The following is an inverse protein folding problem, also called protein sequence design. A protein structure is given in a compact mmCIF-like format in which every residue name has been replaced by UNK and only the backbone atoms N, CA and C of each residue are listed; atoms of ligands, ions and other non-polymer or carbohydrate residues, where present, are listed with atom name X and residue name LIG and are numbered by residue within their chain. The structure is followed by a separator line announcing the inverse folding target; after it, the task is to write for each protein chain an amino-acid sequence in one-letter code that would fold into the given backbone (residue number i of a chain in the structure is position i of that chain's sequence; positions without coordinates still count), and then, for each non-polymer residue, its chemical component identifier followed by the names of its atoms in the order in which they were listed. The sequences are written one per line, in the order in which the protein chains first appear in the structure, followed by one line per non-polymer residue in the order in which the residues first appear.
data_IF_947640588752
#
_entry.id   IF_947640588752
#
_cell.length_a   1.000
_cell.length_b   1.000
_cell.length_c   1.000
_cell.angle_alpha   90.00
_cell.angle_beta   90.00
_cell.angle_gamma   90.00
#
_symmetry.space_group_name_H-M   'P 1'
#
loop_
_entity.id
_entity.type
_entity.pdbx_description
1 polymer ?
#
# COMPACT_ATOMS: atom_id res chain seq x y z
N UNK A 1 8.26 -49.19 -14.17
CA UNK A 1 7.73 -48.56 -13.01
C UNK A 1 8.71 -47.35 -12.99
N UNK A 2 8.16 -46.27 -13.39
CA UNK A 2 8.15 -45.04 -13.53
C UNK A 2 9.25 -44.34 -12.16
N UNK A 3 10.55 -44.46 -12.05
CA UNK A 3 10.76 -43.76 -11.07
C UNK A 3 11.09 -42.73 -11.02
N UNK A 4 10.11 -42.23 -10.64
CA UNK A 4 10.33 -40.44 -9.49
C UNK A 4 12.01 -39.52 -10.32
N UNK A 5 11.06 -38.53 -10.84
CA UNK A 5 11.12 -37.04 -10.70
C UNK A 5 11.64 -36.84 -10.13
N UNK A 6 13.04 -37.05 -9.51
CA UNK A 6 14.07 -35.93 -8.47
C UNK A 6 14.09 -34.59 -8.94
N UNK A 7 13.37 -34.18 -8.94
CA UNK A 7 13.99 -32.61 -9.49
C UNK A 7 13.63 -31.81 -7.80
N UNK A 8 14.36 -31.91 -6.47
CA UNK A 8 14.26 -31.32 -5.82
C UNK A 8 14.97 -30.11 -6.12
N UNK A 9 14.10 -29.02 -6.31
CA UNK A 9 14.44 -27.49 -6.26
C UNK A 9 14.84 -27.41 -4.84
N UNK A 10 15.83 -27.12 -4.03
CA UNK A 10 15.65 -26.59 -3.11
C UNK A 10 15.35 -25.03 -3.89
N UNK A 11 14.44 -24.55 -3.24
CA UNK A 11 14.42 -23.25 -3.39
C UNK A 11 14.82 -22.55 -2.19
N UNK A 12 15.69 -21.95 -2.06
CA UNK A 12 16.49 -20.80 -0.99
C UNK A 12 15.25 -19.57 -1.18
N UNK A 13 14.42 -20.08 -0.25
CA UNK A 13 12.95 -19.01 0.10
C UNK A 13 13.56 -17.71 -0.13
N UNK A 14 13.79 -16.68 -0.63
CA UNK A 14 13.97 -14.88 0.03
C UNK A 14 12.94 -14.71 0.48
N UNK A 15 12.80 -14.62 1.98
CA UNK A 15 11.17 -14.23 2.43
C UNK A 15 11.28 -12.81 2.68
N UNK A 16 10.74 -11.87 1.61
CA UNK A 16 10.23 -11.05 1.49
C UNK A 16 9.15 -10.36 1.86
N UNK A 17 8.36 -9.55 2.40
CA UNK A 17 7.29 -8.45 3.41
C UNK A 17 6.58 -8.55 1.66
N UNK A 18 5.55 -9.02 1.62
CA UNK A 18 4.54 -8.58 0.50
C UNK A 18 3.45 -7.44 0.89
N UNK A 19 3.43 -6.02 -0.01
CA UNK A 19 2.24 -5.18 0.35
C UNK A 19 1.15 -5.32 -0.90
N UNK A 20 0.24 -5.77 -0.86
CA UNK A 20 -0.38 -5.71 -2.14
C UNK A 20 -1.77 -4.82 -2.07
N UNK A 21 -1.79 -3.87 -3.06
CA UNK A 21 -2.69 -3.06 -3.60
C UNK A 21 -3.60 -2.96 -4.90
N UNK A 22 -4.64 -2.51 -5.21
CA UNK A 22 -4.83 -2.11 -6.50
C UNK A 22 -4.20 -1.67 -7.49
N UNK A 23 -4.09 -1.57 -8.19
CA UNK A 23 -3.05 -1.25 -9.61
C UNK A 23 -3.81 0.08 -10.09
N UNK A 24 -4.66 0.46 -10.26
CA UNK A 24 -5.72 1.78 -10.64
C UNK A 24 -7.06 1.72 -10.05
N UNK A 25 -7.16 3.08 -9.16
CA UNK A 25 -8.72 3.78 -9.07
C UNK A 25 -9.28 4.70 -10.00
N UNK A 26 -10.13 4.53 -10.94
CA UNK A 26 -11.22 5.62 -11.23
C UNK A 26 -12.13 6.02 -10.35
N UNK A 27 -12.79 6.86 -9.66
CA UNK A 27 -13.54 7.35 -9.07
C UNK A 27 -14.20 8.99 -9.43
N UNK A 28 -15.31 9.05 -8.95
CA UNK A 28 -15.95 10.67 -9.01
C UNK A 28 -15.65 11.50 -8.44
N UNK A 29 -15.67 12.68 -9.07
CA UNK A 29 -15.55 13.90 -7.73
C UNK A 29 -16.19 13.90 -6.65
N UNK A 30 -16.13 13.93 -5.39
CA UNK A 30 -17.15 13.87 -4.34
C UNK A 30 -17.50 12.68 -3.92
N UNK A 31 -17.10 11.18 -4.83
CA UNK A 31 -16.89 10.19 -4.08
C UNK A 31 -15.70 9.90 -3.09
N UNK A 32 -16.26 8.73 -2.52
CA UNK A 32 -15.34 8.22 -1.48
C UNK A 32 -14.57 7.27 -2.09
N UNK A 33 -13.49 7.63 -1.93
CA UNK A 33 -12.35 7.07 -2.38
C UNK A 33 -12.18 5.29 -1.15
N UNK A 34 -11.88 4.58 -1.35
CA UNK A 34 -11.07 3.64 -0.58
C UNK A 34 -10.17 2.59 -1.57
N UNK A 35 -8.63 2.82 -1.15
CA UNK A 35 -8.09 1.80 -1.21
C UNK A 35 -7.40 0.76 -0.23
N UNK A 36 -7.63 -0.25 -0.07
CA UNK A 36 -7.09 -1.71 0.36
C UNK A 36 -5.43 -1.95 -0.35
N UNK A 37 -5.11 -2.35 1.30
CA UNK A 37 -3.67 -3.09 1.32
C UNK A 37 -3.83 -4.00 1.86
N UNK A 38 -3.59 -5.25 1.50
CA UNK A 38 -3.44 -6.42 2.09
C UNK A 38 -1.66 -6.78 2.28
N UNK A 39 -1.02 -6.84 3.89
CA UNK A 39 -0.07 -7.03 3.61
C UNK A 39 0.51 -8.46 4.26
N UNK A 40 1.79 -8.92 4.17
CA UNK A 40 2.19 -10.20 4.55
C UNK A 40 2.26 -10.54 6.12
N UNK A 41 2.16 -9.52 6.64
CA UNK A 41 2.96 -9.55 7.89
C UNK A 41 2.27 -9.20 9.02
N UNK A 42 1.80 -9.15 10.25
CA UNK A 42 1.01 -8.98 11.11
C UNK A 42 0.89 -7.46 11.61
N UNK A 43 -0.29 -6.73 10.70
CA UNK A 43 -0.05 -5.15 10.92
C UNK A 43 -0.45 -4.64 12.87
N UNK A 44 -0.82 -5.97 13.36
CA UNK A 44 -0.25 -5.44 15.32
C UNK A 44 1.09 -5.62 15.53
N UNK A 45 1.50 -5.67 14.93
CA UNK A 45 3.08 -5.94 14.98
C UNK A 45 3.99 -5.08 14.28
N UNK A 46 3.67 -4.89 13.58
CA UNK A 46 4.43 -3.54 12.60
C UNK A 46 3.46 -2.56 11.87
N UNK A 47 4.51 -1.67 11.73
CA UNK A 47 3.84 0.12 11.35
C UNK A 47 3.73 -0.29 9.31
N UNK A 48 2.78 0.39 9.02
CA UNK A 48 2.37 0.81 7.81
C UNK A 48 2.16 2.13 7.41
N UNK A 49 2.43 2.25 6.51
CA UNK A 49 2.57 4.38 6.03
C UNK A 49 1.17 3.71 4.99
N UNK A 50 0.98 5.48 4.47
CA UNK A 50 0.39 5.59 3.30
C UNK A 50 0.69 6.70 2.99
N UNK A 51 1.39 6.82 1.32
CA UNK A 51 2.22 8.18 0.87
C UNK A 51 1.40 8.61 -0.34
N UNK A 52 1.71 9.30 -0.67
CA UNK A 52 0.75 10.07 -2.09
C UNK A 52 1.82 10.35 -2.72
N UNK A 53 2.18 11.04 -4.01
CA UNK A 53 2.90 11.34 -5.21
C UNK A 53 1.60 12.48 -6.24
N UNK A 54 1.38 13.06 -5.67
CA UNK A 54 0.31 14.19 -6.65
C UNK A 54 0.95 14.28 -8.51
N UNK A 55 0.70 14.40 -9.51
CA UNK A 55 1.11 15.02 -10.34
C UNK A 55 2.48 16.19 -10.20
N UNK A 56 3.83 15.89 -10.97
CA UNK A 56 5.10 16.77 -10.83
C UNK A 56 5.35 17.16 -9.42
N UNK A 57 4.79 16.78 -8.57
CA UNK A 57 5.25 16.88 -7.12
C UNK A 57 5.98 15.88 -6.51
N UNK A 58 6.39 16.11 -4.87
CA UNK A 58 7.23 15.27 -4.12
C UNK A 58 6.18 14.45 -3.55
N UNK A 59 7.07 13.17 -3.25
CA UNK A 59 6.21 12.49 -2.00
C UNK A 59 5.45 12.91 -0.78
N UNK A 60 4.05 12.85 -0.57
CA UNK A 60 3.47 13.52 0.99
C UNK A 60 3.18 12.09 1.54
N UNK A 61 3.88 12.50 2.78
CA UNK A 61 3.22 11.35 3.62
C UNK A 61 1.76 11.99 3.88
N UNK A 62 0.91 10.59 4.42
CA UNK A 62 -0.47 10.95 4.64
C UNK A 62 -0.42 10.42 6.10
N UNK A 63 -0.06 9.98 6.35
CA UNK A 63 -0.43 8.68 7.63
C UNK A 63 0.28 7.70 7.69
N UNK A 64 0.21 7.06 8.99
CA UNK A 64 0.92 5.58 9.81
C UNK A 64 -0.27 4.92 10.70
N UNK A 65 0.18 3.60 10.59
CA UNK A 65 -0.87 2.69 11.31
C UNK A 65 0.17 2.17 12.11
N UNK A 66 0.34 1.89 13.63
CA UNK A 66 1.25 1.39 14.29
C UNK A 66 0.19 0.31 15.10
N UNK A 67 0.85 -0.40 15.77
CA UNK A 67 0.51 -1.11 17.15
C UNK A 67 0.26 -0.47 17.98
N UNK A 68 -1.65 -1.08 17.88
CA UNK A 68 -2.85 0.16 19.10
C UNK A 68 -2.87 1.47 18.56
N UNK A 69 -2.47 2.06 17.95
CA UNK A 69 -2.96 3.53 17.08
C UNK A 69 -2.70 3.71 15.66
N UNK A 70 -3.15 4.99 15.39
CA UNK A 70 -2.70 5.50 13.80
C UNK A 70 -2.13 6.77 13.99
N UNK A 71 -1.91 7.33 12.92
CA UNK A 71 -1.51 9.15 12.81
C UNK A 71 -1.56 9.30 11.20
N UNK A 72 -2.44 10.50 11.16
CA UNK A 72 -2.79 11.31 9.86
C UNK A 72 -2.21 12.71 9.97
N UNK A 73 -1.56 13.40 9.51
CA UNK A 73 -1.01 14.10 8.79
C UNK A 73 -2.04 15.26 9.34
N UNK A 74 -1.60 16.38 9.98
CA UNK A 74 -2.68 17.58 10.31
C UNK A 74 -3.83 18.00 8.81
N UNK A 75 -2.81 18.39 7.91
CA UNK A 75 -3.14 18.81 6.97
C UNK A 75 -3.89 18.22 5.58
N UNK A 76 -4.06 17.29 5.98
CA UNK A 76 -4.29 16.15 5.52
C UNK A 76 -5.65 15.28 5.74
N UNK A 77 -5.55 15.92 7.39
CA UNK A 77 -6.82 14.84 8.34
C UNK A 77 -8.24 15.26 8.10
N UNK A 78 -8.60 16.36 6.76
CA UNK A 78 -9.83 17.04 7.13
C UNK A 78 -10.15 15.65 5.68
N UNK A 79 -9.49 15.62 4.92
CA UNK A 79 -9.50 14.54 3.34
C UNK A 79 -8.96 13.00 3.65
N UNK A 80 -8.45 12.49 4.56
CA UNK A 80 -7.87 11.59 4.82
C UNK A 80 -8.65 10.80 5.89
N UNK A 81 -8.61 9.19 5.78
CA UNK A 81 -8.46 8.89 6.80
C UNK A 81 -8.20 7.26 6.87
N UNK A 82 -7.44 6.74 7.96
CA UNK A 82 -6.98 5.52 8.11
C UNK A 82 -7.67 4.69 8.45
N UNK A 83 -7.75 3.36 8.49
CA UNK A 83 -7.90 2.37 8.99
C UNK A 83 -7.79 0.82 9.29
N UNK A 84 -7.61 -0.42 9.97
CA UNK A 84 -7.07 -1.40 10.16
C UNK A 84 -8.07 -2.12 10.29
N UNK A 85 -7.85 -3.39 9.51
CA UNK A 85 -8.39 -5.13 10.35
C UNK A 85 -6.96 -5.53 9.99
N UNK A 86 -7.05 -6.36 11.77
CA UNK A 86 -5.94 -7.08 11.72
C UNK A 86 -5.84 -8.44 11.84
N UNK A 87 -7.65 -8.87 11.75
CA UNK A 87 -7.66 -10.37 11.52
C UNK A 87 -7.16 -10.86 9.72
N UNK A 88 -7.48 -9.53 8.90
CA UNK A 88 -7.15 -10.37 7.48
C UNK A 88 -5.71 -9.27 7.41
N UNK A 89 -4.48 -8.88 8.10
CA UNK A 89 -3.68 -8.09 7.96
C UNK A 89 -4.36 -6.67 6.52
N UNK A 90 -5.18 -6.24 6.94
CA UNK A 90 -5.51 -5.03 5.81
C UNK A 90 -5.26 -3.61 6.45
N UNK A 91 -4.56 -2.66 5.88
CA UNK A 91 -4.02 -1.12 6.19
C UNK A 91 -4.99 -0.42 4.68
N UNK A 92 -6.47 0.11 5.75
CA UNK A 92 -7.15 0.94 4.20
C UNK A 92 -6.88 2.58 4.19
N UNK A 93 -6.70 2.68 3.25
CA UNK A 93 -6.87 4.30 3.18
C UNK A 93 -7.79 4.79 3.02
N UNK A 94 -9.07 5.47 3.50
CA UNK A 94 -10.05 6.41 2.86
C UNK A 94 -10.07 7.93 2.65
N UNK A 95 -10.42 8.22 1.59
CA UNK A 95 -10.41 9.55 1.08
C UNK A 95 -12.17 9.93 1.04
N UNK A 96 -12.25 11.17 1.50
CA UNK A 96 -13.83 11.84 1.56
C UNK A 96 -13.26 13.33 0.92
N UNK A 97 -14.43 13.81 -0.16
CA UNK A 97 -14.52 15.56 -0.54
C UNK A 97 -13.33 15.30 -1.39
N UNK A 98 -12.79 14.08 -2.09
CA UNK A 98 -11.73 14.70 -3.22
C UNK A 98 -12.08 15.10 -4.17
N UNK A 99 -11.25 16.27 -4.99
CA UNK A 99 -11.39 17.03 -5.74
C UNK A 99 -10.10 17.06 -6.77
N UNK A 100 -10.59 16.80 -8.13
CA UNK A 100 -9.50 16.36 -9.17
C UNK A 100 -8.05 16.83 -8.93
N UNK A 101 -7.69 17.81 -8.75
CA UNK A 101 -6.44 18.12 -7.55
C UNK A 101 -5.61 17.43 -6.41
N UNK A 102 -6.57 16.26 -6.46
CA UNK A 102 -6.11 15.12 -5.37
C UNK A 102 -5.54 13.83 -6.03
N UNK A 103 -5.91 13.88 -7.36
CA UNK A 103 -5.49 12.60 -8.18
C UNK A 103 -4.21 12.47 -8.06
N UNK A 104 -3.69 11.80 -7.35
CA UNK A 104 -2.67 11.07 -7.04
C UNK A 104 -1.78 9.78 -7.40
N UNK A 105 -0.54 9.31 -7.03
CA UNK A 105 -0.06 7.80 -7.07
C UNK A 105 -0.04 7.85 -5.63
N UNK A 106 -0.64 6.16 -5.27
CA UNK A 106 -0.65 6.04 -3.54
C UNK A 106 0.25 5.09 -3.48
N UNK A 107 1.17 5.02 -2.29
CA UNK A 107 1.43 3.71 -2.06
C UNK A 107 1.09 3.58 -0.45
N UNK A 108 0.68 2.04 -0.23
CA UNK A 108 1.08 1.91 1.11
C UNK A 108 2.81 0.71 1.09
N UNK A 109 3.45 1.36 2.47
CA UNK A 109 4.95 1.44 2.31
C UNK A 109 5.10 0.91 3.56
N UNK A 110 6.02 0.20 3.46
CA UNK A 110 7.13 -0.18 5.04
C UNK A 110 7.96 -0.38 4.57
N UNK A 111 9.37 0.02 5.61
CA UNK A 111 10.73 -0.12 5.39
C UNK A 111 10.92 -1.35 4.91
N UNK A 112 11.80 -1.74 4.17
CA UNK A 112 11.92 -2.51 3.16
C UNK A 112 12.56 -3.43 4.16
N UNK A 113 11.57 -4.89 4.18
CA UNK A 113 12.34 -5.77 5.10
C UNK A 113 12.62 -7.18 4.30
N UNK A 114 13.50 -6.75 2.99
CA UNK A 114 13.77 -7.61 2.09
C UNK A 114 15.20 -7.01 1.45
N UNK A 115 16.62 -7.57 2.04
CA UNK A 115 17.85 -7.41 0.92
C UNK A 115 17.69 -8.04 -0.23
N UNK A 116 16.97 -7.21 -1.17
CA UNK A 116 17.09 -7.67 -2.44
C UNK A 116 18.06 -6.51 -3.29
N UNK A 117 19.28 -7.02 -4.20
CA UNK A 117 20.28 -5.84 -4.53
C UNK A 117 19.23 -5.09 -5.35
N UNK A 118 19.53 -3.79 -5.80
CA UNK A 118 18.55 -2.86 -6.11
C UNK A 118 18.00 -2.84 -7.47
N UNK A 119 18.27 -4.09 -7.54
CA UNK A 119 17.56 -4.10 -9.21
C UNK A 119 15.70 -4.42 -9.74
N UNK A 120 14.92 -4.67 -8.09
CA UNK A 120 13.54 -4.75 -8.51
C UNK A 120 12.36 -3.60 -7.80
N UNK A 121 13.17 -2.53 -7.43
CA UNK A 121 12.21 -1.57 -6.97
C UNK A 121 11.36 -1.61 -8.16
N UNK A 122 11.26 -1.81 -9.05
CA UNK A 122 9.58 -1.35 -9.62
C UNK A 122 9.16 -2.02 -9.93
N UNK A 123 8.01 -2.01 -8.76
CA UNK A 123 6.32 -2.67 -8.40
C UNK A 123 5.54 -1.27 -8.55
N UNK A 124 4.91 -1.59 -9.50
CA UNK A 124 3.71 -0.68 -10.19
C UNK A 124 3.43 0.69 -9.24
N UNK A 125 3.50 1.83 -9.65
CA UNK A 125 2.74 2.81 -8.91
C UNK A 125 0.93 2.40 -9.14
N UNK A 126 0.67 2.75 -8.10
CA UNK A 126 -0.71 2.63 -7.97
C UNK A 126 -1.53 3.89 -8.25
N UNK A 127 -2.15 4.15 -9.96
CA UNK A 127 -2.20 5.32 -10.48
C UNK A 127 -3.80 5.70 -10.00
N UNK A 128 -4.52 6.96 -9.67
CA UNK A 128 -5.86 7.09 -9.06
C UNK A 128 -6.47 8.09 -10.03
N UNK A 129 -6.73 8.13 -10.81
CA UNK A 129 -7.68 9.26 -11.77
C UNK A 129 -8.84 9.66 -11.45
N UNK A 130 -9.22 11.09 -10.81
CA UNK A 130 -10.21 11.78 -10.79
C UNK A 130 -11.30 11.60 -11.91
N UNK A 131 -12.54 11.16 -12.30
CA UNK A 131 -13.13 11.56 -13.84
C UNK A 131 -13.03 13.26 -13.80
N UNK A 132 -13.35 13.73 -15.10
CA UNK A 132 -13.97 14.76 -15.18
C UNK A 132 -15.41 15.14 -15.03
#
# INVERSE_FOLDING_TARGET
MQIGLWVILLSLSVNCEQLTQPESLTVRPGQPLTIRCQVSYSVNSYYTAWIRQPEGRALEWIGRIVPGGKTVKDSLSSKFSLAVDGSSNTVTLQGQNLQPGDSAVYYCARESQCYKLLSRMNKNPFQTHLSK
#
